data_IF_868932467950
#
_entry.id   IF_868932467950
#
_cell.length_a   1.000
_cell.length_b   1.000
_cell.length_c   1.000
_cell.angle_alpha   90.00
_cell.angle_beta   90.00
_cell.angle_gamma   90.00
#
_symmetry.space_group_name_H-M   'P 1'
#
loop_
_entity.id
_entity.type
_entity.pdbx_description
1 polymer ?
#
# COMPACT_ATOMS: atom_id res chain seq x y z
N UNK A 1 21.72 -9.70 -5.40
CA UNK A 1 20.75 -9.92 -6.63
C UNK A 1 19.88 -11.53 -6.04
N UNK A 2 18.40 -11.55 -6.32
CA UNK A 2 17.72 -12.30 -5.85
C UNK A 2 18.37 -13.90 -5.16
N UNK A 3 18.73 -13.66 -4.07
CA UNK A 3 18.97 -15.02 -3.07
C UNK A 3 18.22 -16.68 -3.48
N UNK A 4 17.03 -15.90 -3.93
CA UNK A 4 15.87 -16.88 -3.59
C UNK A 4 15.07 -17.50 -5.34
N UNK A 5 15.97 -17.01 -5.95
CA UNK A 5 15.43 -16.90 -7.72
C UNK A 5 14.45 -16.12 -8.07
N UNK A 6 13.62 -16.20 -9.33
CA UNK A 6 13.23 -15.01 -9.70
C UNK A 6 11.74 -15.55 -9.51
N UNK A 7 11.28 -16.88 -9.39
CA UNK A 7 10.14 -17.22 -9.71
C UNK A 7 9.11 -16.55 -8.50
N UNK A 8 9.34 -16.43 -7.71
CA UNK A 8 8.33 -16.49 -6.33
C UNK A 8 7.74 -14.86 -6.53
N UNK A 9 8.77 -13.71 -7.20
CA UNK A 9 8.48 -11.94 -7.53
C UNK A 9 7.35 -12.38 -8.66
N UNK A 10 7.59 -13.19 -9.32
CA UNK A 10 6.59 -13.21 -10.48
C UNK A 10 5.36 -13.91 -10.29
N UNK A 11 5.57 -14.80 -9.38
CA UNK A 11 4.39 -15.67 -9.10
C UNK A 11 3.55 -14.34 -8.40
N UNK A 12 3.88 -13.76 -7.45
CA UNK A 12 3.06 -12.77 -6.40
C UNK A 12 3.23 -11.65 -6.96
N UNK A 13 3.81 -11.05 -7.98
CA UNK A 13 3.46 -10.13 -9.50
C UNK A 13 2.10 -10.72 -10.27
N UNK A 14 1.47 -12.13 -10.58
CA UNK A 14 0.59 -12.40 -11.33
C UNK A 14 -0.49 -12.65 -10.13
N UNK A 15 -0.36 -13.11 -9.20
CA UNK A 15 -1.47 -13.26 -8.03
C UNK A 15 -2.04 -11.65 -7.53
N UNK A 16 -1.06 -11.13 -7.26
CA UNK A 16 -1.67 -9.42 -6.99
C UNK A 16 -2.24 -8.97 -8.28
N UNK A 17 -1.95 -9.24 -9.66
CA UNK A 17 -2.45 -8.11 -10.71
C UNK A 17 -3.71 -9.19 -10.97
N UNK A 18 -3.90 -10.50 -10.61
CA UNK A 18 -5.42 -11.32 -10.83
C UNK A 18 -5.94 -10.79 -9.85
N UNK A 19 -5.71 -11.02 -8.63
CA UNK A 19 -6.46 -10.55 -7.40
C UNK A 19 -7.19 -8.79 -7.41
N UNK A 20 -6.37 -8.25 -7.99
CA UNK A 20 -6.91 -6.58 -8.09
C UNK A 20 -7.72 -6.56 -9.44
N UNK A 21 -7.73 -7.40 -10.42
CA UNK A 21 -8.10 -7.63 -11.88
C UNK A 21 -9.51 -8.05 -11.36
N UNK A 22 -9.89 -9.18 -10.58
CA UNK A 22 -10.68 -10.08 -10.41
C UNK A 22 -11.93 -8.90 -9.48
N UNK A 23 -10.93 -8.39 -8.73
CA UNK A 23 -11.76 -7.16 -7.64
C UNK A 23 -12.25 -6.35 -8.79
N UNK A 24 -11.15 -5.58 -9.19
CA UNK A 24 -12.65 -4.87 -10.58
C UNK A 24 -13.43 -5.55 -11.45
N UNK A 25 -13.31 -6.65 -12.17
CA UNK A 25 -14.20 -7.13 -13.01
C UNK A 25 -15.51 -7.79 -12.02
N UNK A 26 -15.28 -7.73 -10.77
CA UNK A 26 -16.49 -8.12 -9.79
C UNK A 26 -17.47 -7.04 -9.51
N UNK A 27 -16.64 -5.79 -9.17
CA UNK A 27 -17.34 -4.99 -8.37
C UNK A 27 -17.14 -3.43 -9.30
N UNK A 28 -16.45 -3.36 -10.02
CA UNK A 28 -16.11 -2.20 -11.07
C UNK A 28 -15.17 -1.11 -10.24
N UNK A 29 -14.44 -1.42 -9.32
CA UNK A 29 -13.93 -1.04 -7.88
C UNK A 29 -12.48 -0.72 -8.24
N UNK A 30 -12.01 0.19 -8.37
CA UNK A 30 -10.20 0.49 -8.09
C UNK A 30 -9.88 -0.16 -6.60
N UNK A 31 -9.21 -1.23 -6.20
CA UNK A 31 -8.27 -1.13 -5.01
C UNK A 31 -7.81 -0.23 -4.91
N UNK A 32 -7.53 1.04 -4.17
CA UNK A 32 -6.61 1.97 -3.43
C UNK A 32 -6.29 2.10 -1.82
N UNK A 33 -5.43 1.43 -1.61
CA UNK A 33 -4.95 1.22 -0.21
C UNK A 33 -4.88 2.49 0.69
N UNK A 34 -4.67 4.16 0.03
CA UNK A 34 -4.26 5.46 0.45
C UNK A 34 -5.36 5.75 0.80
N UNK A 35 -6.66 5.20 0.30
CA UNK A 35 -8.55 5.79 0.86
C UNK A 35 -8.58 4.78 2.27
N UNK A 36 -8.07 4.29 2.61
CA UNK A 36 -8.17 3.65 3.59
C UNK A 36 -7.86 3.87 4.97
N UNK A 37 -6.80 4.38 5.02
CA UNK A 37 -6.48 5.95 6.48
C UNK A 37 -7.56 6.81 6.83
N UNK A 38 -8.02 7.57 5.60
CA UNK A 38 -9.01 8.53 5.54
C UNK A 38 -10.61 7.72 6.12
N UNK A 39 -10.83 6.46 5.27
CA UNK A 39 -12.11 6.40 5.90
C UNK A 39 -11.68 5.45 6.45
N UNK A 40 -10.76 4.75 7.71
CA UNK A 40 -10.73 4.13 9.35
C UNK A 40 -10.75 5.24 9.98
N UNK A 41 -10.52 6.29 9.97
CA UNK A 41 -10.47 7.82 10.15
C UNK A 41 -11.69 8.28 10.31
N UNK A 42 -12.36 8.17 8.92
CA UNK A 42 -13.70 8.52 8.98
C UNK A 42 -15.05 7.84 10.04
N UNK A 43 -14.28 6.83 10.65
CA UNK A 43 -14.89 6.35 11.42
C UNK A 43 -15.10 6.55 12.93
N UNK A 44 -13.69 7.39 13.32
CA UNK A 44 -13.06 7.54 14.60
C UNK A 44 -13.15 8.30 14.58
N UNK A 45 -12.79 9.43 13.41
CA UNK A 45 -13.13 11.03 14.18
C UNK A 45 -13.90 11.77 12.95
N UNK A 46 -14.86 11.84 13.82
CA UNK A 46 -16.16 13.18 14.18
C UNK A 46 -15.94 14.65 13.36
N UNK A 47 -15.11 14.32 12.51
CA UNK A 47 -13.92 15.64 12.11
C UNK A 47 -14.93 16.47 10.90
N UNK A 48 -15.49 17.48 10.38
CA UNK A 48 -16.31 17.79 9.02
C UNK A 48 -15.49 17.59 7.93
N UNK A 49 -14.12 17.28 7.53
CA UNK A 49 -13.19 16.91 6.84
C UNK A 49 -13.67 15.54 6.26
N UNK A 50 -13.12 14.61 7.11
CA UNK A 50 -13.75 13.09 7.16
C UNK A 50 -15.05 12.84 6.68
N UNK A 51 -15.79 13.27 6.69
CA UNK A 51 -17.55 13.06 6.43
C UNK A 51 -18.36 13.52 5.25
N UNK A 52 -17.26 14.40 4.16
CA UNK A 52 -17.82 13.99 2.68
C UNK A 52 -18.24 12.90 2.36
N UNK A 53 -19.24 13.04 1.60
CA UNK A 53 -19.87 12.04 0.63
C UNK A 53 -19.32 10.71 -0.15
N UNK A 54 -18.25 11.12 -0.43
CA UNK A 54 -17.51 10.39 -1.47
C UNK A 54 -16.37 9.46 -0.10
N UNK A 55 -16.63 9.91 1.16
CA UNK A 55 -16.08 8.74 1.64
C UNK A 55 -16.47 7.99 2.57
N UNK A 56 -17.84 8.23 2.68
CA UNK A 56 -18.80 7.52 3.58
C UNK A 56 -19.58 6.18 2.73
N UNK A 57 -20.22 7.35 1.18
CA UNK A 57 -20.48 6.44 0.63
C UNK A 57 -19.47 4.63 0.12
N UNK A 58 -17.94 4.89 0.24
CA UNK A 58 -17.01 3.98 -0.81
C UNK A 58 -16.22 3.54 0.68
N UNK A 59 -17.16 3.73 2.18
CA UNK A 59 -16.11 3.37 3.17
C UNK A 59 -16.34 1.64 3.45
N UNK A 60 -17.74 1.08 2.97
CA UNK A 60 -17.59 -0.32 3.59
C UNK A 60 -16.92 -1.28 2.82
N UNK A 61 -16.94 -1.02 1.24
CA UNK A 61 -16.18 -1.36 0.25
C UNK A 61 -14.45 -1.33 0.56
N UNK A 62 -14.28 -0.06 0.94
CA UNK A 62 -12.89 -0.13 1.34
C UNK A 62 -12.65 -0.99 2.36
N UNK A 63 -13.06 -0.77 3.98
CA UNK A 63 -12.80 -1.74 4.60
C UNK A 63 -12.65 -3.01 4.29
N UNK A 64 -13.49 -3.32 3.54
CA UNK A 64 -13.47 -4.84 3.65
C UNK A 64 -12.10 -5.51 2.43
N UNK A 65 -12.17 -4.71 1.70
CA UNK A 65 -10.65 -4.97 0.85
C UNK A 65 -8.86 -4.47 1.53
N UNK A 66 -9.14 -3.79 3.05
CA UNK A 66 -8.49 -3.79 4.07
C UNK A 66 -8.39 -4.52 4.94
N UNK A 67 -9.43 -5.02 5.31
CA UNK A 67 -9.91 -6.57 6.19
C UNK A 67 -9.27 -7.78 5.78
N UNK A 68 -9.90 -7.67 4.45
CA UNK A 68 -8.99 -8.89 2.98
C UNK A 68 -7.54 -8.89 3.05
N UNK A 69 -6.77 -7.61 3.08
CA UNK A 69 -5.26 -7.46 3.08
C UNK A 69 -4.84 -7.80 4.18
N UNK A 70 -5.58 -7.52 5.72
CA UNK A 70 -5.19 -8.50 6.76
C UNK A 70 -5.43 -10.34 6.57
N UNK A 71 -6.26 -10.05 6.42
CA UNK A 71 -6.59 -11.35 6.71
C UNK A 71 -5.93 -12.36 6.04
N UNK A 72 -5.30 -11.80 4.69
CA UNK A 72 -5.07 -12.49 4.01
C UNK A 72 -3.21 -12.86 4.19
N UNK A 73 -2.47 -11.63 4.81
CA UNK A 73 -1.46 -11.69 5.29
C UNK A 73 -1.72 -12.72 6.84
N UNK A 74 -2.91 -12.70 7.54
CA UNK A 74 -2.46 -13.65 8.96
C UNK A 74 -2.58 -14.97 8.42
N UNK A 75 -3.86 -15.28 7.52
CA UNK A 75 -3.69 -16.62 6.80
C UNK A 75 -2.22 -17.12 6.33
N UNK A 76 -1.38 -16.41 5.11
CA UNK A 76 -0.01 -16.49 5.36
C UNK A 76 0.94 -16.76 5.81
N UNK A 77 0.51 -15.86 6.87
CA UNK A 77 1.56 -16.42 8.50
C UNK A 77 1.36 -17.65 9.03
N UNK A 78 -0.25 -18.18 9.06
CA UNK A 78 -0.13 -19.47 10.06
C UNK A 78 0.32 -20.05 8.88
N UNK A 79 -0.43 -20.44 7.60
CA UNK A 79 -0.06 -21.21 6.95
C UNK A 79 1.70 -21.61 6.38
N UNK A 80 2.38 -20.58 6.58
CA UNK A 80 3.62 -20.71 5.71
C UNK A 80 4.49 -19.96 6.53
N UNK A 81 4.39 -19.06 7.56
CA UNK A 81 4.98 -17.95 8.44
C UNK A 81 5.30 -19.20 9.60
N UNK A 82 5.14 -19.93 10.12
CA UNK A 82 4.98 -21.04 11.03
C UNK A 82 4.73 -19.95 12.41
N UNK A 83 4.12 -18.76 12.17
CA UNK A 83 4.16 -18.13 13.15
C UNK A 83 4.71 -16.86 13.79
N UNK A 84 5.74 -17.21 12.89
CA UNK A 84 7.42 -16.05 13.10
C UNK A 84 6.26 -14.47 12.83
N UNK A 85 6.10 -13.95 13.48
CA UNK A 85 6.01 -12.45 13.73
C UNK A 85 6.99 -11.94 12.91
N UNK A 86 6.79 -11.17 11.74
CA UNK A 86 8.20 -10.24 11.21
C UNK A 86 8.57 -9.49 12.09
N UNK A 87 9.35 -9.14 13.70
CA UNK A 87 9.65 -8.34 14.40
C UNK A 87 10.96 -7.95 13.50
N UNK A 88 10.66 -6.51 13.35
CA UNK A 88 11.73 -5.31 12.26
C UNK A 88 12.77 -4.95 13.64
N UNK A 89 14.28 -5.15 12.99
CA UNK A 89 14.92 -4.89 14.18
C UNK A 89 14.87 -3.31 14.36
N UNK A 90 14.15 -2.43 13.10
CA UNK A 90 13.80 -1.29 13.59
C UNK A 90 13.12 -0.24 14.55
N UNK A 91 13.97 0.63 15.32
CA UNK A 91 12.88 1.19 16.35
C UNK A 91 11.92 2.09 16.11
N UNK A 92 10.85 1.91 16.98
CA UNK A 92 9.71 2.52 16.83
C UNK A 92 9.14 3.60 16.82
N UNK A 93 10.24 4.61 16.57
CA UNK A 93 10.57 5.72 16.81
C UNK A 93 10.62 6.29 15.01
N UNK A 94 11.83 5.57 14.14
CA UNK A 94 11.46 5.36 12.84
C UNK A 94 10.52 4.92 11.86
N UNK A 95 9.80 4.25 12.65
CA UNK A 95 8.40 3.75 11.82
C UNK A 95 7.48 4.35 11.81
N UNK A 96 7.14 5.05 13.15
CA UNK A 96 6.55 6.16 13.17
C UNK A 96 6.76 7.19 12.21
N UNK A 97 7.77 8.17 12.56
CA UNK A 97 8.32 9.01 11.40
C UNK A 97 8.20 8.84 10.05
N UNK A 98 8.48 7.21 9.59
CA UNK A 98 8.69 7.03 8.03
C UNK A 98 6.50 6.66 7.78
N UNK A 99 6.04 6.03 8.45
CA UNK A 99 4.52 6.27 8.46
C UNK A 99 4.06 7.38 8.21
N UNK A 100 4.80 8.85 8.74
CA UNK A 100 3.79 10.10 8.94
C UNK A 100 4.34 10.68 7.64
N UNK A 101 5.60 10.38 7.37
CA UNK A 101 5.70 11.43 6.15
C UNK A 101 5.27 10.44 4.69
N UNK A 102 5.63 8.86 4.59
CA UNK A 102 4.71 8.17 3.53
C UNK A 102 3.28 8.34 3.59
N UNK A 103 2.59 8.45 4.89
CA UNK A 103 1.52 9.07 4.70
C UNK A 103 0.74 10.40 3.82
N UNK A 104 1.34 11.25 4.66
CA UNK A 104 1.60 12.81 4.16
C UNK A 104 1.84 13.01 2.61
N UNK A 105 2.92 12.20 2.44
CA UNK A 105 3.26 11.98 1.30
C UNK A 105 2.33 11.76 0.22
N UNK A 106 1.67 10.09 0.27
CA UNK A 106 0.83 9.61 -0.34
C UNK A 106 -1.10 10.58 -0.56
N UNK A 107 -0.91 11.42 0.56
CA UNK A 107 -1.72 12.69 0.62
C UNK A 107 -1.69 13.76 -0.41
N UNK A 108 -0.21 14.10 -0.45
CA UNK A 108 0.23 14.96 -1.39
C UNK A 108 -0.30 14.83 -2.81
N UNK A 109 0.41 13.78 -2.94
CA UNK A 109 0.53 12.80 -4.53
C UNK A 109 -1.44 12.28 -5.30
N UNK A 110 -1.98 12.59 -3.91
CA UNK A 110 -3.70 12.67 -4.28
C UNK A 110 -3.65 10.49 -4.18
N UNK A 111 -3.06 9.56 -4.46
CA UNK A 111 -2.80 8.30 -4.07
C UNK A 111 -1.53 7.68 -4.05
N UNK A 112 -1.56 6.22 -2.80
CA UNK A 112 -0.55 5.60 -2.64
C UNK A 112 0.37 4.98 -4.01
N UNK A 113 1.59 4.83 -3.85
CA UNK A 113 2.35 3.04 -4.74
C UNK A 113 1.48 2.19 -5.43
N UNK A 114 0.77 1.90 -4.32
CA UNK A 114 -0.26 0.75 -5.02
C UNK A 114 -1.34 1.20 -5.93
N UNK A 115 -1.97 2.26 -5.51
CA UNK A 115 -3.32 3.36 -6.36
C UNK A 115 -2.43 3.29 -8.22
N UNK A 116 -1.19 4.21 -7.65
CA UNK A 116 -0.77 4.75 -9.02
C UNK A 116 0.00 3.74 -9.46
N UNK A 117 0.78 2.83 -9.24
CA UNK A 117 1.33 1.62 -9.17
C UNK A 117 0.72 0.17 -10.05
N UNK A 118 -0.50 -0.07 -9.56
CA UNK A 118 -0.70 -1.40 -9.80
C UNK A 118 -2.04 -1.20 -10.61
N UNK A 119 -2.61 0.03 -10.32
CA UNK A 119 -4.00 0.23 -11.22
C UNK A 119 -3.77 1.37 -11.98
N UNK A 120 -2.93 2.60 -11.92
CA UNK A 120 -2.98 3.31 -12.68
C UNK A 120 -1.53 3.48 -13.87
N UNK A 121 -0.64 2.69 -13.72
CA UNK A 121 -0.02 1.53 -14.73
C UNK A 121 -0.72 0.91 -15.81
N UNK A 122 -1.72 0.20 -15.03
CA UNK A 122 -2.77 -0.93 -15.78
C UNK A 122 -3.76 0.04 -16.41
N UNK A 123 -4.06 1.29 -16.33
CA UNK A 123 -4.87 1.88 -16.88
C UNK A 123 -3.93 3.05 -17.95
N UNK A 124 -2.97 2.90 -18.15
CA UNK A 124 -1.71 3.68 -18.82
C UNK A 124 -2.65 5.13 -18.93
N UNK A 125 -2.20 5.14 -17.37
CA UNK A 125 -2.35 7.01 -17.11
C UNK A 125 -0.69 7.23 -17.35
N UNK A 126 -0.56 8.33 -17.97
CA UNK A 126 0.71 9.25 -18.08
C UNK A 126 1.04 9.55 -16.54
N UNK A 127 -0.04 10.39 -15.83
CA UNK A 127 0.27 11.07 -14.72
C UNK A 127 0.53 9.58 -13.64
N UNK A 128 0.12 8.71 -13.90
CA UNK A 128 0.26 7.58 -12.96
C UNK A 128 1.68 7.03 -13.13
N UNK A 129 2.34 6.88 -14.39
CA UNK A 129 3.69 6.21 -14.45
C UNK A 129 4.72 7.56 -13.90
N UNK A 130 4.40 8.78 -14.42
CA UNK A 130 5.52 10.19 -13.63
C UNK A 130 5.20 9.90 -11.94
N UNK A 131 4.17 9.35 -11.43
CA UNK A 131 4.32 9.64 -9.76
C UNK A 131 4.89 8.62 -9.56
N UNK A 132 5.17 7.18 -10.06
CA UNK A 132 5.42 5.97 -9.85
C UNK A 132 7.13 5.85 -9.67
N UNK A 133 7.92 6.72 -10.91
CA UNK A 133 8.89 6.94 -11.31
C UNK A 133 8.97 7.85 -10.22
N UNK A 134 8.93 9.20 -9.83
CA UNK A 134 9.49 9.97 -8.56
C UNK A 134 9.36 9.47 -7.58
N UNK A 135 8.44 8.30 -6.99
CA UNK A 135 8.33 7.24 -5.56
C UNK A 135 9.30 7.19 -5.65
N UNK A 136 9.63 5.97 -6.78
CA UNK A 136 10.57 4.63 -6.71
C UNK A 136 12.34 5.72 -6.65
N UNK A 137 12.10 6.61 -7.83
CA UNK A 137 13.71 7.42 -7.46
C UNK A 137 13.91 7.68 -6.08
N UNK A 138 12.79 8.48 -5.40
CA UNK A 138 12.70 9.27 -4.02
C UNK A 138 13.37 8.21 -2.93
N UNK A 139 12.44 6.61 -2.87
CA UNK A 139 13.07 5.85 -2.16
C UNK A 139 14.23 5.32 -2.29
N UNK A 140 15.14 5.39 -3.71
CA UNK A 140 16.04 4.56 -4.14
C UNK A 140 17.34 5.78 -3.17
N UNK A 141 17.07 6.87 -3.48
CA UNK A 141 18.01 7.26 -2.90
C UNK A 141 18.09 7.88 -1.74
N UNK A 142 16.93 7.70 -0.77
CA UNK A 142 16.47 7.67 0.59
C UNK A 142 17.09 6.71 1.19
N UNK A 143 16.68 5.38 0.38
CA UNK A 143 17.20 3.89 1.09
C UNK A 143 19.39 4.16 1.11
N UNK A 144 19.59 4.60 0.09
CA UNK A 144 20.92 4.98 -0.06
C UNK A 144 21.53 6.18 0.68
N UNK A 145 20.94 6.84 0.88
CA UNK A 145 21.44 7.66 2.07
C UNK A 145 21.09 7.62 3.43
N UNK A 146 20.22 6.86 3.69
CA UNK A 146 19.76 5.81 4.95
C UNK A 146 21.08 5.08 5.39
N UNK A 147 21.57 3.92 4.62
CA UNK A 147 22.76 3.73 4.28
C UNK A 147 23.65 3.94 4.62
N UNK A 148 24.29 5.02 3.61
CA UNK A 148 25.20 5.80 3.97
C UNK A 148 25.36 6.65 5.56
N UNK A 149 24.44 7.02 6.05
CA UNK A 149 24.49 7.26 7.52
C UNK A 149 24.40 6.67 8.22
N UNK A 150 24.46 5.16 8.17
CA UNK A 150 25.14 3.96 9.08
C UNK A 150 23.69 3.39 9.55
N UNK A 151 22.38 3.56 8.96
CA UNK A 151 21.28 3.12 8.77
C UNK A 151 21.40 1.45 8.68
N UNK A 152 21.21 0.41 9.56
CA UNK A 152 21.53 -0.94 9.26
C UNK A 152 19.79 -1.24 9.57
#
# INVERSE_FOLDING_TARGET
MFPSGWHQYLAGGVCVGLGVGLLFALTGLIGGVSTMYPSALSLVAGHPFFQHEKFVATRHWRLMYGLGLILGAAVYTVARGRGTVFVTAVPVWRLFVGGVLAGFGARLSGGCTSGHGICGIGSLQKPSILAVLVFLTTAILTAHAARALGGH
#
